data_IF_142409906156
#
_entry.id   IF_142409906156
#
_cell.length_a   1.000
_cell.length_b   1.000
_cell.length_c   1.000
_cell.angle_alpha   90.00
_cell.angle_beta   90.00
_cell.angle_gamma   90.00
#
_symmetry.space_group_name_H-M   'P 1'
#
loop_
_entity.id
_entity.type
_entity.pdbx_description
1 polymer ?
#
# COMPACT_ATOMS: atom_id res chain seq x y z
N UNK A 1 -3.64 1.64 -39.00
CA UNK A 1 -3.62 2.13 -37.66
C UNK A 1 -1.97 1.83 -36.86
N UNK A 2 -1.73 3.35 -36.39
CA UNK A 2 -0.06 3.94 -36.00
C UNK A 2 0.03 2.60 -35.05
N UNK A 3 -0.39 1.25 -34.89
CA UNK A 3 0.49 0.38 -34.01
C UNK A 3 1.42 -0.06 -34.43
N UNK A 4 1.63 -0.24 -35.91
CA UNK A 4 3.03 -0.68 -36.12
C UNK A 4 4.47 0.27 -36.15
N UNK A 5 4.11 1.58 -35.50
CA UNK A 5 4.74 2.86 -35.88
C UNK A 5 4.95 3.02 -34.03
N UNK A 6 4.01 2.48 -33.35
CA UNK A 6 4.16 2.51 -31.77
C UNK A 6 5.72 1.37 -31.04
N UNK A 7 5.86 2.38 -30.09
CA UNK A 7 7.15 1.61 -29.21
C UNK A 7 6.30 1.53 -28.12
N UNK A 8 5.19 1.47 -27.44
CA UNK A 8 4.68 1.28 -26.56
C UNK A 8 2.79 1.13 -26.63
N UNK A 9 2.50 0.19 -26.34
CA UNK A 9 0.89 0.25 -26.42
C UNK A 9 0.37 -0.23 -24.67
N UNK A 10 -0.66 1.12 -24.50
CA UNK A 10 -1.03 0.79 -22.89
C UNK A 10 -2.42 0.80 -23.30
N UNK A 11 -3.20 -0.15 -22.83
CA UNK A 11 -4.85 -0.87 -22.77
C UNK A 11 -5.36 -0.24 -21.29
N UNK A 12 -6.05 1.11 -21.74
CA UNK A 12 -6.68 1.40 -20.46
C UNK A 12 -7.81 1.85 -20.58
N UNK A 13 -8.59 1.02 -21.30
CA UNK A 13 -10.32 1.21 -21.24
C UNK A 13 -10.85 1.17 -20.22
N UNK A 14 -12.26 0.81 -20.33
CA UNK A 14 -13.42 0.70 -19.04
C UNK A 14 -13.73 -0.83 -19.11
N UNK A 15 -12.63 -1.72 -20.35
CA UNK A 15 -13.88 -3.18 -20.26
C UNK A 15 -11.70 -3.82 -20.21
N UNK A 16 -11.86 -4.56 -19.31
CA UNK A 16 -10.22 -5.70 -18.99
C UNK A 16 -10.16 -6.36 -20.32
N UNK A 17 -11.24 -7.39 -20.70
CA UNK A 17 -10.96 -8.14 -21.84
C UNK A 17 -10.10 -7.25 -22.73
N UNK A 18 -10.41 -6.29 -23.31
CA UNK A 18 -10.62 -5.21 -24.47
C UNK A 18 -8.87 -4.83 -24.20
N UNK A 19 -8.57 -4.13 -22.95
CA UNK A 19 -7.31 -4.08 -22.57
C UNK A 19 -6.35 -5.47 -22.73
N UNK A 20 -6.45 -6.56 -22.03
CA UNK A 20 -5.70 -7.70 -22.50
C UNK A 20 -5.49 -8.19 -23.57
N UNK A 21 -6.77 -8.37 -24.25
CA UNK A 21 -6.57 -8.66 -25.65
C UNK A 21 -6.22 -7.66 -26.73
N UNK A 22 -5.76 -7.11 -26.36
CA UNK A 22 -5.39 -5.45 -27.65
C UNK A 22 -3.75 -5.87 -27.71
N UNK A 23 -3.26 -6.92 -26.20
CA UNK A 23 -1.76 -6.69 -25.96
C UNK A 23 -1.35 -7.58 -26.83
N UNK A 24 -1.44 -9.14 -27.18
CA UNK A 24 -0.99 -9.57 -27.75
C UNK A 24 -0.38 -8.99 -29.37
N UNK A 25 -1.29 -8.63 -29.73
CA UNK A 25 -1.29 -7.76 -31.24
C UNK A 25 -0.28 -6.82 -31.48
N UNK A 26 -0.50 -6.06 -30.04
CA UNK A 26 0.77 -4.90 -30.14
C UNK A 26 2.03 -5.54 -29.92
N UNK A 27 2.17 -6.49 -29.08
CA UNK A 27 3.48 -7.91 -29.28
C UNK A 27 3.82 -7.92 -29.96
N UNK A 28 3.11 -8.34 -31.14
CA UNK A 28 3.46 -8.89 -32.51
C UNK A 28 3.72 -7.71 -33.33
N UNK A 29 3.60 -6.74 -32.95
CA UNK A 29 4.55 -5.87 -33.91
C UNK A 29 5.10 -5.01 -32.93
N UNK A 30 5.88 -5.53 -31.88
CA UNK A 30 7.19 -5.19 -31.54
C UNK A 30 6.75 -4.30 -30.49
N UNK A 31 5.67 -3.46 -29.88
CA UNK A 31 5.48 -2.46 -28.71
C UNK A 31 5.75 -3.54 -27.38
N UNK A 32 6.02 -3.08 -26.59
CA UNK A 32 5.58 -2.70 -25.20
C UNK A 32 4.34 -2.69 -24.81
N UNK A 33 4.15 -3.71 -24.02
CA UNK A 33 2.64 -3.37 -23.47
C UNK A 33 2.75 -3.36 -22.34
N UNK A 34 1.25 -2.70 -21.37
CA UNK A 34 0.64 -2.63 -20.36
C UNK A 34 -0.72 -2.16 -20.23
N UNK A 35 -0.95 -3.37 -19.19
CA UNK A 35 -3.03 -3.56 -19.24
C UNK A 35 -3.06 -2.85 -18.34
N UNK A 36 -4.23 -2.18 -18.15
CA UNK A 36 -4.98 -2.18 -16.56
C UNK A 36 -6.12 -3.24 -16.84
N UNK A 37 -5.98 -3.65 -15.25
CA UNK A 37 -6.83 -4.81 -15.23
C UNK A 37 -7.42 -4.67 -13.89
N UNK A 38 -8.58 -4.63 -13.60
CA UNK A 38 -9.69 -4.37 -12.36
C UNK A 38 -9.65 -5.40 -11.91
N UNK A 39 -9.93 -6.70 -12.49
CA UNK A 39 -10.45 -8.15 -11.57
C UNK A 39 -8.89 -8.94 -12.61
N UNK A 40 -7.74 -8.32 -11.35
CA UNK A 40 -6.39 -9.71 -12.05
C UNK A 40 -6.49 -10.70 -11.41
N UNK A 41 -7.59 -11.72 -11.19
CA UNK A 41 -8.30 -13.01 -10.93
C UNK A 41 -7.91 -13.31 -12.96
N UNK A 42 -8.55 -12.57 -13.49
CA UNK A 42 -8.31 -13.11 -14.99
C UNK A 42 -7.10 -13.26 -16.03
N UNK A 43 -5.88 -13.25 -14.82
CA UNK A 43 -4.83 -13.55 -15.03
C UNK A 43 -3.95 -14.58 -14.22
N UNK A 44 -5.05 -14.98 -13.17
CA UNK A 44 -4.71 -15.67 -12.27
C UNK A 44 -4.97 -17.10 -12.50
N UNK A 45 -4.34 -17.72 -12.89
CA UNK A 45 -4.45 -19.23 -13.16
C UNK A 45 -3.05 -20.20 -12.77
N UNK A 46 -3.96 -21.10 -12.48
CA UNK A 46 -2.45 -22.26 -11.69
C UNK A 46 -2.20 -22.81 -12.30
N UNK A 47 -1.98 -22.79 -13.85
CA UNK A 47 -1.11 -23.53 -14.91
C UNK A 47 -0.20 -23.04 -15.36
N UNK A 48 0.91 -23.41 -16.29
CA UNK A 48 1.81 -22.82 -17.06
C UNK A 48 1.60 -23.04 -18.67
N UNK A 49 1.89 -21.94 -19.13
CA UNK A 49 2.78 -20.39 -18.64
C UNK A 49 1.90 -19.46 -18.45
N UNK A 50 2.53 -18.71 -17.73
CA UNK A 50 2.24 -17.59 -16.89
C UNK A 50 1.09 -16.64 -18.27
N UNK A 51 0.09 -16.44 -17.38
CA UNK A 51 -0.55 -15.94 -18.27
C UNK A 51 -0.52 -14.37 -19.08
N UNK A 52 0.28 -13.70 -18.26
CA UNK A 52 1.00 -12.48 -18.34
C UNK A 52 1.68 -12.58 -20.08
N UNK A 53 2.36 -13.61 -19.86
CA UNK A 53 3.31 -14.36 -20.80
C UNK A 53 2.31 -14.37 -22.24
N UNK A 54 1.25 -15.16 -21.97
CA UNK A 54 0.60 -16.00 -23.05
C UNK A 54 -0.14 -14.54 -24.01
N UNK A 55 -0.12 -13.78 -22.63
CA UNK A 55 -1.45 -12.33 -22.98
C UNK A 55 -0.24 -11.36 -23.96
N UNK A 56 0.73 -11.91 -23.66
CA UNK A 56 2.02 -10.67 -23.87
C UNK A 56 2.26 -9.61 -23.39
N UNK A 57 2.03 -9.32 -22.08
CA UNK A 57 2.01 -8.68 -21.33
C UNK A 57 3.39 -7.85 -20.61
N UNK A 58 3.70 -7.22 -20.73
CA UNK A 58 5.19 -6.77 -20.10
C UNK A 58 4.58 -6.29 -18.96
N UNK A 59 3.15 -5.80 -18.05
CA UNK A 59 3.11 -5.43 -17.22
C UNK A 59 1.54 -5.17 -16.86
N UNK A 60 1.18 -5.43 -15.78
CA UNK A 60 -0.27 -5.08 -15.17
C UNK A 60 -0.48 -4.72 -14.30
N UNK A 61 -1.68 -3.66 -14.35
CA UNK A 61 -1.89 -2.39 -13.14
C UNK A 61 -2.96 -2.89 -13.19
N UNK A 62 -3.14 -3.27 -11.48
CA UNK A 62 -4.71 -3.25 -11.14
C UNK A 62 -4.52 -1.60 -10.25
N UNK A 63 -5.75 -1.04 -10.46
CA UNK A 63 -5.87 0.34 -9.74
C UNK A 63 -6.34 -0.09 -8.38
N UNK A 64 -7.38 -0.80 -8.27
CA UNK A 64 -8.27 -1.33 -6.94
C UNK A 64 -7.38 -2.13 -5.88
N UNK A 65 -6.26 -3.03 -6.77
CA UNK A 65 -4.96 -3.52 -5.93
C UNK A 65 -4.08 -2.63 -5.06
N UNK A 66 -3.65 -1.12 -6.20
CA UNK A 66 -2.98 -0.54 -5.36
C UNK A 66 -3.55 0.00 -4.72
N UNK A 67 -4.77 0.53 -5.03
CA UNK A 67 -5.59 1.29 -3.89
C UNK A 67 -5.53 0.36 -2.36
N UNK A 68 -5.99 -0.35 -2.29
CA UNK A 68 -6.45 -1.37 -1.62
C UNK A 68 -5.27 -1.75 -0.74
N UNK A 69 -3.84 -1.85 -1.37
CA UNK A 69 -2.44 -2.07 -0.91
C UNK A 69 -1.92 -0.88 0.23
N UNK A 70 -1.99 0.48 -0.89
CA UNK A 70 -1.91 1.61 0.11
C UNK A 70 -2.96 1.77 1.14
N UNK A 71 -3.84 1.58 1.12
CA UNK A 71 -5.11 1.52 2.16
C UNK A 71 -4.13 0.72 3.46
N UNK A 72 -4.10 -0.72 3.01
CA UNK A 72 -3.91 -1.07 3.94
C UNK A 72 -2.16 -1.02 4.61
N UNK A 73 -1.07 -0.26 3.83
CA UNK A 73 -0.30 0.13 4.86
C UNK A 73 -0.43 1.26 5.42
N UNK A 74 -1.47 2.01 5.01
CA UNK A 74 -1.57 3.06 6.18
C UNK A 74 -2.60 2.44 7.46
N UNK A 75 -3.40 1.71 7.64
CA UNK A 75 -4.09 0.87 8.53
C UNK A 75 -3.09 -0.07 9.23
N UNK A 76 -2.01 -0.96 8.61
CA UNK A 76 -1.05 -1.56 9.23
C UNK A 76 0.05 -1.02 9.96
N UNK A 77 0.49 0.64 9.70
CA UNK A 77 1.67 1.19 9.71
C UNK A 77 1.41 2.54 9.85
N UNK A 78 0.55 2.93 11.20
CA UNK A 78 -0.26 4.35 11.01
C UNK A 78 0.91 5.27 11.74
N UNK A 79 2.41 4.71 12.15
CA UNK A 79 3.44 5.69 12.69
C UNK A 79 4.72 5.75 11.19
N UNK A 80 4.17 5.08 9.89
CA UNK A 80 5.04 4.68 8.78
C UNK A 80 4.45 5.40 7.66
N UNK A 81 4.43 6.81 7.62
CA UNK A 81 3.87 7.73 6.27
C UNK A 81 4.31 7.07 4.79
N UNK A 82 5.07 6.71 4.95
CA UNK A 82 5.69 5.70 3.69
C UNK A 82 6.37 4.98 2.86
N UNK A 83 6.30 3.78 2.91
CA UNK A 83 7.15 3.17 2.27
C UNK A 83 7.14 2.87 0.28
N UNK A 84 8.70 3.65 0.02
CA UNK A 84 8.89 3.72 -0.99
C UNK A 84 9.77 2.54 -1.39
N UNK A 85 9.34 1.56 -2.91
CA UNK A 85 10.10 0.40 -2.78
C UNK A 85 11.33 1.50 -3.99
N UNK A 86 12.29 1.24 -3.97
CA UNK A 86 13.58 1.40 -5.39
C UNK A 86 13.34 0.00 -6.10
N UNK A 87 12.98 -0.26 -7.40
CA UNK A 87 12.94 -1.11 -8.57
C UNK A 87 14.51 -1.92 -8.26
N UNK A 88 15.67 -1.29 -8.18
CA UNK A 88 17.04 -1.67 -8.56
C UNK A 88 17.47 -1.63 -6.77
N UNK A 89 17.45 -2.88 -6.41
CA UNK A 89 18.25 -3.61 -4.79
C UNK A 89 17.23 -3.49 -4.47
N UNK A 90 17.57 -3.87 -2.65
CA UNK A 90 16.89 -4.05 -1.43
C UNK A 90 16.76 -2.84 -0.70
N UNK A 91 17.33 -1.81 -1.25
CA UNK A 91 16.77 -0.51 -0.10
C UNK A 91 15.41 -0.08 -0.52
N UNK A 92 14.95 0.37 0.70
CA UNK A 92 13.77 0.79 0.96
C UNK A 92 14.12 2.11 1.68
N UNK A 93 13.09 3.05 1.69
CA UNK A 93 13.19 4.36 1.97
C UNK A 93 11.42 4.40 2.98
N UNK A 94 11.61 5.04 4.16
CA UNK A 94 10.87 5.00 5.97
C UNK A 94 10.96 6.21 5.90
N UNK A 95 9.55 6.97 5.60
CA UNK A 95 9.03 7.80 6.74
C UNK A 95 8.73 8.09 7.72
N UNK A 96 9.18 8.10 8.82
CA UNK A 96 9.09 8.21 10.31
C UNK A 96 8.41 9.78 10.76
N UNK A 97 7.97 9.87 11.73
CA UNK A 97 7.16 10.81 12.33
C UNK A 97 7.45 10.50 13.84
N UNK A 98 7.99 11.18 13.71
CA UNK A 98 8.44 11.35 15.80
C UNK A 98 7.10 12.42 16.34
N UNK A 99 6.78 11.20 17.51
CA UNK A 99 5.69 11.80 18.33
C UNK A 99 5.96 12.31 19.98
N UNK A 100 4.98 13.31 20.32
CA UNK A 100 5.85 13.52 21.62
C UNK A 100 6.72 12.67 22.63
N UNK A 101 5.99 11.20 22.48
CA UNK A 101 6.51 10.56 23.74
C UNK A 101 7.89 9.36 22.94
N UNK A 102 8.15 9.87 21.61
CA UNK A 102 9.30 9.06 21.25
C UNK A 102 10.47 9.31 22.14
N UNK A 103 11.31 8.13 21.79
CA UNK A 103 12.72 8.25 23.04
C UNK A 103 13.72 8.99 22.14
N UNK A 104 13.25 8.96 20.80
CA UNK A 104 14.08 9.87 19.88
C UNK A 104 14.11 11.14 20.48
N UNK A 105 13.54 12.02 21.07
CA UNK A 105 12.76 13.44 21.21
C UNK A 105 13.62 14.20 22.39
N UNK A 106 14.50 15.16 21.65
CA UNK A 106 15.71 15.60 22.37
C UNK A 106 16.91 14.74 22.94
N UNK A 107 17.03 13.89 21.67
CA UNK A 107 18.90 13.41 21.59
C UNK A 107 18.91 13.69 20.69
N UNK A 108 20.48 13.80 20.47
CA UNK A 108 21.35 13.52 19.34
C UNK A 108 21.10 12.57 17.82
N UNK A 109 21.12 12.78 17.10
CA UNK A 109 21.21 11.60 15.99
C UNK A 109 22.38 10.66 16.57
N UNK A 110 23.16 10.71 16.78
CA UNK A 110 24.65 10.10 16.88
C UNK A 110 24.41 9.22 18.35
N UNK A 111 23.23 9.80 19.00
CA UNK A 111 23.15 9.06 20.32
C UNK A 111 22.25 8.18 20.62
N UNK A 112 21.46 7.68 19.34
CA UNK A 112 20.14 7.10 19.38
C UNK A 112 21.20 5.71 18.25
N UNK A 113 20.95 4.61 18.96
CA UNK A 113 20.85 3.15 18.63
C UNK A 113 20.66 2.84 17.10
N UNK A 114 20.40 3.44 16.32
CA UNK A 114 19.98 2.70 15.12
C UNK A 114 20.34 1.16 14.55
N UNK A 115 19.86 0.24 14.34
CA UNK A 115 19.90 -0.34 13.49
C UNK A 115 21.30 -0.54 12.30
N UNK A 116 21.96 -1.19 12.37
CA UNK A 116 23.23 -1.61 11.03
C UNK A 116 22.91 -1.24 10.29
N UNK A 117 22.13 -1.56 8.92
CA UNK A 117 21.43 -1.25 7.96
C UNK A 117 20.37 0.03 8.04
N UNK A 118 20.27 0.90 8.77
CA UNK A 118 18.98 1.52 8.81
C UNK A 118 20.44 3.14 8.77
N UNK A 119 19.77 4.07 7.94
CA UNK A 119 20.27 5.57 7.88
C UNK A 119 19.17 6.37 7.41
N UNK A 120 19.21 7.61 8.65
CA UNK A 120 18.38 8.91 8.50
C UNK A 120 18.78 9.45 7.64
N UNK A 121 18.39 10.12 6.85
CA UNK A 121 19.15 10.96 5.21
C UNK A 121 18.56 12.43 5.03
N UNK A 122 16.97 12.19 5.93
CA UNK A 122 16.76 14.09 5.31
C UNK A 122 15.71 13.69 6.86
N UNK A 123 15.60 15.14 7.53
CA UNK A 123 14.53 15.54 8.40
C UNK A 123 13.99 16.16 8.03
N UNK A 124 12.15 16.48 7.69
CA UNK A 124 11.30 17.51 7.42
C UNK A 124 11.26 18.01 8.97
N UNK A 125 11.26 19.42 8.98
CA UNK A 125 10.42 20.25 10.27
C UNK A 125 9.78 21.33 9.87
N UNK A 126 8.78 21.57 10.04
CA UNK A 126 8.01 22.42 9.36
C UNK A 126 7.88 22.76 8.01
N UNK A 127 8.04 23.68 7.91
CA UNK A 127 8.33 23.32 6.13
C UNK A 127 9.95 23.69 5.49
N UNK A 128 10.43 23.18 6.11
CA UNK A 128 12.19 22.78 6.14
C UNK A 128 12.54 21.68 5.64
N UNK A 129 13.41 21.49 4.77
CA UNK A 129 13.96 20.07 5.13
C UNK A 129 15.35 20.47 5.46
N UNK A 130 15.92 19.28 6.31
CA UNK A 130 17.25 19.34 6.60
C UNK A 130 18.03 17.87 6.54
N UNK A 131 19.05 18.56 6.05
CA UNK A 131 20.52 17.16 6.01
C UNK A 131 20.93 16.98 7.45
N UNK A 132 20.64 15.96 7.97
CA UNK A 132 21.02 15.86 9.58
C UNK A 132 22.44 15.76 9.26
N UNK A 133 23.18 16.28 10.23
CA UNK A 133 24.11 15.42 10.98
C UNK A 133 24.23 15.19 12.48
N UNK A 134 25.17 14.80 12.62
CA UNK A 134 25.71 13.06 14.13
C UNK A 134 24.74 14.31 15.12
N UNK A 135 25.28 15.75 15.15
CA UNK A 135 24.82 16.52 16.28
C UNK A 135 23.47 16.95 16.36
N UNK A 136 22.64 16.70 14.95
CA UNK A 136 21.27 17.28 14.72
C UNK A 136 20.21 16.22 16.00
N UNK A 137 19.92 17.37 16.78
CA UNK A 137 18.78 17.53 17.79
C UNK A 137 17.61 17.01 16.96
N UNK A 138 16.94 15.74 17.52
CA UNK A 138 15.53 15.11 16.75
C UNK A 138 14.41 16.17 17.56
N UNK A 139 13.25 16.68 17.23
CA UNK A 139 12.34 17.38 17.82
C UNK A 139 10.62 16.36 17.77
N UNK A 140 9.93 16.52 18.34
CA UNK A 140 8.84 16.44 18.43
C UNK A 140 8.46 16.80 16.81
N UNK A 141 7.43 16.12 16.64
CA UNK A 141 6.48 16.40 14.69
C UNK A 141 7.57 16.42 13.63
N UNK A 142 9.18 15.85 14.35
CA UNK A 142 10.10 15.82 13.22
C UNK A 142 9.57 14.29 11.64
N UNK A 143 9.22 14.48 11.30
CA UNK A 143 9.52 13.37 9.83
C UNK A 143 11.13 13.11 9.23
N UNK A 144 11.17 11.80 10.01
CA UNK A 144 12.49 11.37 9.38
C UNK A 144 12.32 10.43 8.19
N UNK A 145 13.05 10.67 6.85
CA UNK A 145 13.77 9.59 6.05
C UNK A 145 14.55 8.93 6.17
N UNK A 146 13.70 7.39 6.28
CA UNK A 146 15.39 6.82 7.40
C UNK A 146 15.30 5.77 5.41
N UNK A 147 16.57 5.26 5.75
CA UNK A 147 16.88 4.51 4.45
C UNK A 147 16.94 2.81 5.17
N UNK A 148 16.70 1.97 4.85
CA UNK A 148 16.94 0.70 5.01
C UNK A 148 16.90 -0.14 4.36
N UNK A 149 17.84 -1.22 4.32
CA UNK A 149 18.10 -2.35 3.47
C UNK A 149 17.85 -3.78 4.02
N UNK A 150 16.95 -3.74 4.83
CA UNK A 150 16.61 -4.93 5.68
C UNK A 150 15.48 -5.04 6.40
N UNK A 151 14.56 -5.54 6.00
CA UNK A 151 12.78 -5.89 6.34
C UNK A 151 12.65 -6.04 7.79
N UNK A 152 14.01 -6.69 7.92
CA UNK A 152 13.87 -7.34 9.99
C UNK A 152 14.26 -6.14 10.65
N UNK A 153 15.30 -5.19 10.58
CA UNK A 153 15.45 -4.22 11.46
C UNK A 153 13.70 -2.92 11.78
N UNK A 154 12.83 -3.48 10.84
CA UNK A 154 12.19 -2.30 10.99
C UNK A 154 11.38 -2.36 12.01
N UNK A 155 11.07 -3.32 13.47
CA UNK A 155 11.26 -3.63 14.50
C UNK A 155 12.04 -3.01 15.74
N UNK A 156 13.22 -3.29 15.14
CA UNK A 156 14.61 -2.48 16.17
C UNK A 156 14.77 -0.71 15.97
N UNK A 157 14.23 -0.60 14.51
CA UNK A 157 14.37 0.70 14.28
C UNK A 157 12.89 1.57 15.06
N UNK A 158 12.02 0.73 14.92
CA UNK A 158 10.58 1.23 15.77
C UNK A 158 10.95 1.47 17.45
N UNK A 159 11.52 0.83 17.37
CA UNK A 159 11.75 0.66 19.35
C UNK A 159 12.75 2.10 19.45
N UNK A 160 13.50 2.13 18.47
CA UNK A 160 15.21 2.77 18.23
C UNK A 160 14.05 4.76 18.83
N UNK A 161 13.30 5.04 17.37
CA UNK A 161 12.71 5.87 16.86
C UNK A 161 11.30 6.03 18.10
N UNK A 162 10.66 5.29 18.94
CA UNK A 162 9.26 5.42 19.64
C UNK A 162 8.56 5.27 18.55
N UNK A 163 8.22 5.01 17.55
CA UNK A 163 7.85 4.63 16.62
C UNK A 163 6.53 3.59 17.40
N UNK A 164 5.11 3.44 17.36
CA UNK A 164 4.51 2.18 18.25
C UNK A 164 4.90 1.24 17.39
N UNK A 165 5.05 0.03 18.69
CA UNK A 165 5.30 -1.20 18.56
C UNK A 165 4.26 -1.91 17.80
N UNK A 166 3.55 -1.44 16.64
CA UNK A 166 2.52 -1.33 15.72
C UNK A 166 2.92 -1.74 14.39
N UNK A 167 4.66 -2.04 14.63
CA UNK A 167 5.19 -2.41 13.50
C UNK A 167 5.42 -3.14 13.06
N UNK A 168 4.74 -4.23 13.91
CA UNK A 168 5.20 -5.95 13.67
C UNK A 168 3.42 -6.10 13.55
N UNK A 169 1.96 -5.32 12.71
CA UNK A 169 1.71 -6.15 12.12
C UNK A 169 -0.04 -6.13 12.88
N UNK A 170 0.20 -5.72 14.16
CA UNK A 170 -1.16 -5.46 14.57
C UNK A 170 -1.81 -3.97 15.11
N UNK A 171 -1.82 -3.50 13.95
CA UNK A 171 -2.81 -1.82 14.16
C UNK A 171 -3.58 -1.97 15.51
N UNK A 172 -3.93 -1.39 16.49
CA UNK A 172 -4.72 -1.39 17.60
C UNK A 172 -5.69 -0.57 16.83
N UNK A 173 -6.50 -1.40 15.53
CA UNK A 173 -7.70 -0.95 15.14
C UNK A 173 -8.78 -1.78 15.77
N UNK A 174 -9.54 -1.09 16.47
CA UNK A 174 -10.54 -1.76 17.40
C UNK A 174 -11.32 -1.54 16.31
N UNK A 175 -11.86 -0.20 15.97
CA UNK A 175 -13.05 -0.13 14.98
C UNK A 175 -12.98 0.63 13.62
N UNK A 176 -13.10 -0.31 12.67
CA UNK A 176 -13.15 -0.05 11.25
C UNK A 176 -13.91 0.44 10.32
N UNK A 177 -14.70 1.80 9.77
CA UNK A 177 -16.06 1.96 9.44
C UNK A 177 -15.59 2.15 7.82
N UNK A 178 -15.68 1.64 6.52
CA UNK A 178 -15.91 1.65 5.34
C UNK A 178 -17.56 2.11 4.76
N UNK A 179 -17.00 3.47 4.24
CA UNK A 179 -18.26 4.06 3.20
C UNK A 179 -18.04 3.79 1.72
N UNK A 180 -19.38 2.84 1.68
CA UNK A 180 -19.66 2.50 0.20
C UNK A 180 -19.00 1.03 -0.14
N UNK A 181 -19.62 -0.01 -0.99
CA UNK A 181 -19.78 -1.09 -1.31
C UNK A 181 -18.66 -1.48 -2.54
N UNK A 182 -17.48 -0.34 -2.99
CA UNK A 182 -16.64 -0.52 -3.95
C UNK A 182 -16.26 -2.25 -4.24
N UNK A 183 -15.28 -2.33 -5.33
CA UNK A 183 -14.49 -3.64 -5.30
C UNK A 183 -13.26 -3.59 -3.89
N UNK A 184 -12.68 -2.08 -3.93
CA UNK A 184 -11.92 -1.73 -2.97
C UNK A 184 -12.17 -1.93 -1.39
N UNK A 185 -13.37 -1.28 -1.02
CA UNK A 185 -14.12 -1.20 0.23
C UNK A 185 -14.01 -3.31 0.51
N UNK A 186 -15.11 -3.74 -0.60
CA UNK A 186 -14.92 -5.02 0.07
C UNK A 186 -14.31 -6.04 0.41
N UNK A 187 -13.01 -6.03 -0.30
CA UNK A 187 -11.37 -6.88 -0.47
C UNK A 187 -11.01 -5.86 0.93
N UNK A 188 -11.18 -4.87 1.14
CA UNK A 188 -10.38 -4.40 2.44
C UNK A 188 -10.88 -4.71 3.83
N UNK A 189 -12.46 -4.59 3.60
CA UNK A 189 -13.48 -5.56 4.59
C UNK A 189 -12.78 -6.80 5.04
N UNK A 190 -12.75 -7.72 4.06
CA UNK A 190 -12.62 -9.12 4.01
C UNK A 190 -10.75 -9.16 4.19
N UNK A 191 -10.04 -8.31 4.07
CA UNK A 191 -8.71 -8.85 4.64
C UNK A 191 -8.31 -8.27 5.59
N UNK A 192 -9.21 -6.90 6.31
CA UNK A 192 -9.06 -6.78 7.67
C UNK A 192 -9.96 -7.84 8.42
N UNK A 193 -11.14 -8.34 8.48
CA UNK A 193 -11.26 -9.28 8.98
C UNK A 193 -10.65 -10.66 9.19
N UNK A 194 -9.97 -11.17 8.08
CA UNK A 194 -9.20 -12.42 8.41
C UNK A 194 -8.08 -12.27 9.06
N UNK A 195 -7.32 -10.76 9.26
CA UNK A 195 -5.97 -10.96 9.62
C UNK A 195 -6.04 -9.97 11.14
N UNK A 196 -7.03 -9.37 11.43
CA UNK A 196 -7.36 -8.77 12.79
C UNK A 196 -8.21 -9.52 13.45
N UNK A 197 -7.72 -10.27 14.69
CA UNK A 197 -9.14 -10.89 15.28
C UNK A 197 -9.83 -9.63 16.00
N UNK A 198 -11.28 -9.39 16.22
CA UNK A 198 -11.70 -8.78 17.42
C UNK A 198 -11.84 -7.17 17.03
N UNK A 199 -11.35 -7.01 15.95
CA UNK A 199 -11.94 -5.39 14.82
C UNK A 199 -13.38 -5.47 14.94
N UNK A 200 -14.01 -4.74 14.67
CA UNK A 200 -15.22 -4.02 14.96
C UNK A 200 -15.31 -3.82 13.05
N UNK A 201 -16.13 -4.40 12.10
CA UNK A 201 -15.85 -3.61 10.71
C UNK A 201 -17.06 -3.07 10.19
N UNK A 202 -17.52 -1.86 9.81
CA UNK A 202 -18.79 -1.49 9.50
C UNK A 202 -18.50 -0.91 8.13
N UNK A 203 -19.30 -1.59 7.37
CA UNK A 203 -19.56 -1.07 6.11
C UNK A 203 -20.79 -0.69 5.85
N UNK A 204 -20.72 0.71 5.00
CA UNK A 204 -22.11 1.36 5.13
C UNK A 204 -22.57 1.44 3.53
N UNK A 205 -23.60 1.12 3.59
CA UNK A 205 -23.99 1.09 1.62
C UNK A 205 -25.21 2.21 1.97
N UNK A 206 -25.52 3.17 1.29
CA UNK A 206 -26.87 3.84 0.86
C UNK A 206 -27.89 2.87 0.26
N UNK A 207 -27.83 2.33 -0.88
CA UNK A 207 -28.25 0.97 -1.18
C UNK A 207 -28.57 -0.14 -0.70
N UNK A 208 -30.09 -0.50 -0.78
CA UNK A 208 -30.20 -1.61 0.42
C UNK A 208 -30.49 -2.71 -0.29
N UNK A 209 -30.59 -2.75 -1.58
CA UNK A 209 -30.36 -3.91 -2.49
C UNK A 209 -29.38 -4.29 -2.16
N UNK A 210 -27.88 -3.82 -2.48
CA UNK A 210 -26.87 -4.00 -2.72
C UNK A 210 -26.21 -3.94 -1.71
N UNK A 211 -26.78 -3.39 -0.30
CA UNK A 211 -26.32 -3.62 1.19
C UNK A 211 -26.34 -5.45 1.58
N UNK A 212 -28.01 -5.87 1.00
CA UNK A 212 -28.26 -7.03 1.40
C UNK A 212 -27.53 -7.64 0.30
N UNK A 213 -27.09 -7.65 -0.93
CA UNK A 213 -26.47 -8.51 -1.93
C UNK A 213 -24.64 -8.65 -0.90
N UNK A 214 -24.22 -7.60 -0.94
CA UNK A 214 -22.99 -7.71 -0.06
C UNK A 214 -22.49 -8.16 0.67
N UNK A 215 -23.69 -8.02 2.28
CA UNK A 215 -24.29 -9.04 3.13
C UNK A 215 -23.83 -10.31 3.23
N UNK A 216 -24.40 -11.04 2.28
CA UNK A 216 -24.24 -12.36 1.96
C UNK A 216 -22.38 -12.97 1.38
N UNK A 217 -21.78 -11.92 1.15
CA UNK A 217 -20.59 -12.32 0.43
C UNK A 217 -19.35 -11.91 1.61
N UNK A 218 -19.94 -11.26 2.50
CA UNK A 218 -18.41 -10.55 3.70
C UNK A 218 -18.28 -11.89 5.09
N UNK A 219 -17.76 -11.71 5.63
CA UNK A 219 -17.26 -12.55 6.74
C UNK A 219 -18.27 -12.44 7.74
N UNK A 220 -18.51 -13.26 8.85
CA UNK A 220 -19.42 -13.02 9.63
C UNK A 220 -19.22 -11.84 11.02
N UNK A 221 -18.10 -11.59 10.70
CA UNK A 221 -17.37 -10.12 11.40
C UNK A 221 -17.53 -8.93 10.57
N UNK A 222 -17.79 -8.65 9.52
CA UNK A 222 -18.09 -7.24 9.29
C UNK A 222 -19.89 -7.22 9.38
N UNK A 223 -19.88 -6.18 9.78
CA UNK A 223 -21.85 -5.40 9.84
C UNK A 223 -22.15 -4.59 8.99
N UNK A 224 -22.98 -4.98 8.16
CA UNK A 224 -23.21 -3.84 6.95
C UNK A 224 -24.33 -3.44 7.29
N UNK A 225 -24.55 -1.81 7.16
CA UNK A 225 -25.22 -0.81 7.67
C UNK A 225 -26.15 -0.17 6.30
N UNK A 226 -27.40 -0.10 6.06
CA UNK A 226 -27.73 0.64 5.18
C UNK A 226 -27.98 1.98 5.63
N UNK A 227 -27.27 2.82 5.00
CA UNK A 227 -27.34 4.23 5.31
C UNK A 227 -26.17 5.48 4.39
N UNK A 228 -26.69 6.61 4.33
CA UNK A 228 -25.52 7.60 3.72
C UNK A 228 -24.12 7.60 4.66
N UNK A 229 -23.11 8.16 4.68
CA UNK A 229 -22.24 8.37 5.51
C UNK A 229 -22.14 9.85 5.45
N UNK A 230 -22.95 10.38 4.97
CA UNK A 230 -22.94 12.36 5.21
C UNK A 230 -24.04 12.24 6.10
#
# INVERSE_FOLDING_TARGET
SGLAEADLFIGVTGNDMVNILGCPFAKAMGCRTIARVNEPQLLDWPFEPDPQAVFGLDACISPDELAMHRIWQILSRPALTRLEHFSVGKLRILEVRLDDSSPAVGRTLDSIELPPHCRVVLVSRDEGVIIPRSEEILLPRDRLLVLLSDVHELEELSESLGAPKEVTGEGNIKRLMIAGSTQVALRLAEQVARRYDGVQIYLVEPDRARAEEVSEWLPDDVTVLVGSPT
#
